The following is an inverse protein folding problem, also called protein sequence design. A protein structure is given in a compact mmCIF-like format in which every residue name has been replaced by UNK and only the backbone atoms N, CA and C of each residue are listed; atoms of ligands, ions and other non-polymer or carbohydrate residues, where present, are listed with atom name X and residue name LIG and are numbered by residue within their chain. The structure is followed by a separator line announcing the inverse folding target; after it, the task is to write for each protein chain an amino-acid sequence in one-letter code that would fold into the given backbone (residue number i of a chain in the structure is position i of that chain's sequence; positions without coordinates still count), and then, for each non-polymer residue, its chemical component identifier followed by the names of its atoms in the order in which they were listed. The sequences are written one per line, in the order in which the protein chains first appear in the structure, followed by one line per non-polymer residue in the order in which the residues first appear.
data_IF_370185615506
#
_entry.id   IF_370185615506
#
_cell.length_a   1.000
_cell.length_b   1.000
_cell.length_c   1.000
_cell.angle_alpha   90.00
_cell.angle_beta   90.00
_cell.angle_gamma   90.00
#
_symmetry.space_group_name_H-M   'P 1'
#
loop_
_entity.id
_entity.type
_entity.pdbx_description
1 polymer ?
#
# COMPACT_ATOMS: atom_id res chain seq x y z
N UNK A 1 0.43 -11.76 -7.54
CA UNK A 1 -1.29 -11.45 -7.36
C UNK A 1 -1.72 -11.39 -8.73
N UNK A 2 -1.54 -11.43 -9.46
CA UNK A 2 -1.78 -11.08 -11.19
C UNK A 2 -2.68 -9.90 -11.13
N UNK A 3 -1.77 -8.75 -10.93
CA UNK A 3 -3.07 -7.60 -10.97
C UNK A 3 -2.43 -6.79 -11.95
N UNK A 4 -3.66 -6.09 -12.77
CA UNK A 4 -3.22 -4.92 -14.24
C UNK A 4 -2.20 -3.93 -13.42
N UNK A 5 -0.77 -4.09 -14.30
CA UNK A 5 0.06 -2.84 -13.81
C UNK A 5 -0.32 -1.45 -14.00
N UNK A 6 -0.24 -0.43 -13.45
CA UNK A 6 -0.53 0.95 -13.88
C UNK A 6 -2.05 1.37 -13.89
N UNK A 7 -3.29 0.19 -13.32
CA UNK A 7 -4.16 0.27 -12.86
C UNK A 7 -4.29 0.54 -11.08
N UNK A 8 -4.61 1.62 -10.61
CA UNK A 8 -4.61 2.04 -9.37
C UNK A 8 -5.39 1.87 -8.61
N UNK A 9 -6.74 1.48 -9.36
CA UNK A 9 -8.12 1.25 -8.73
C UNK A 9 -8.67 0.27 -8.16
N UNK A 10 -8.57 -0.32 -6.96
CA UNK A 10 -8.89 -2.01 -6.53
C UNK A 10 -7.72 -2.57 -6.71
N UNK A 11 -6.31 -1.68 -6.11
CA UNK A 11 -4.86 -2.11 -6.16
C UNK A 11 -4.43 -2.97 -4.85
N UNK A 12 -5.53 -2.67 -4.14
CA UNK A 12 -5.43 -4.04 -3.00
C UNK A 12 -5.91 -5.49 -2.90
N UNK A 13 -5.00 -6.12 -2.25
CA UNK A 13 -5.43 -7.54 -2.22
C UNK A 13 -5.90 -7.87 -1.20
N UNK A 14 -6.01 -7.21 -0.17
CA UNK A 14 -7.24 -7.54 1.19
C UNK A 14 -8.32 -7.02 0.73
N UNK A 15 -8.44 -5.92 0.62
CA UNK A 15 -9.61 -5.27 0.08
C UNK A 15 -10.28 -4.64 -1.43
N UNK A 16 -11.56 -4.04 -1.01
CA UNK A 16 -11.57 -3.34 -2.32
C UNK A 16 -11.57 -2.00 -2.42
N UNK A 17 -10.25 -1.29 -1.82
CA UNK A 17 -10.09 -0.54 -1.65
C UNK A 17 -9.75 0.72 -3.16
N UNK A 18 -10.75 1.77 -3.74
CA UNK A 18 -10.79 2.43 -4.35
C UNK A 18 -10.30 3.82 -4.54
N UNK A 19 -8.87 3.81 -5.10
CA UNK A 19 -8.07 4.79 -4.86
C UNK A 19 -8.76 6.09 -5.65
N UNK A 20 -9.31 6.25 -6.54
CA UNK A 20 -10.27 7.16 -6.99
C UNK A 20 -11.42 7.86 -6.11
N UNK A 21 -11.47 7.26 -5.05
CA UNK A 21 -12.79 7.78 -4.33
C UNK A 21 -12.23 8.57 -3.16
N UNK A 22 -11.51 10.14 -3.78
CA UNK A 22 -11.03 10.93 -3.14
C UNK A 22 -11.37 11.24 -2.27
N UNK A 23 -12.99 11.81 -2.24
CA UNK A 23 -13.79 11.98 -0.99
C UNK A 23 -13.63 10.95 0.07
N UNK A 24 -13.77 10.31 -0.04
CA UNK A 24 -13.83 8.99 0.93
C UNK A 24 -12.55 8.68 1.72
N UNK A 25 -11.18 9.12 0.90
CA UNK A 25 -9.81 8.36 1.34
C UNK A 25 -9.35 8.28 3.11
N UNK A 26 -9.85 9.77 3.33
CA UNK A 26 -9.73 10.02 5.09
C UNK A 26 -11.30 9.91 5.86
N UNK A 27 -12.14 9.52 5.38
CA UNK A 27 -13.20 8.90 6.07
C UNK A 27 -13.79 7.83 6.07
N UNK A 28 -13.44 6.92 5.26
CA UNK A 28 -13.74 5.89 5.21
C UNK A 28 -12.31 4.82 5.47
N UNK A 29 -12.47 4.16 7.06
CA UNK A 29 -11.71 3.18 7.28
C UNK A 29 -11.89 2.06 6.76
N UNK A 30 -13.11 1.33 6.57
CA UNK A 30 -13.00 0.00 6.54
C UNK A 30 -13.61 -0.29 4.95
N UNK A 31 -12.96 -0.51 4.16
CA UNK A 31 -13.27 -1.29 2.46
C UNK A 31 -13.82 -2.46 2.92
N UNK A 32 -14.93 -3.08 1.97
CA UNK A 32 -15.25 -4.77 1.40
C UNK A 32 -13.75 -5.37 1.59
N UNK A 33 -13.80 -6.40 2.07
CA UNK A 33 -12.89 -7.45 2.19
C UNK A 33 -12.87 -8.19 0.27
N UNK A 34 -11.90 -7.98 0.08
CA UNK A 34 -12.05 -9.02 -1.51
C UNK A 34 -11.67 -10.46 -1.32
N UNK A 35 -13.11 -10.97 -1.53
CA UNK A 35 -13.43 -12.63 -1.79
C UNK A 35 -12.84 -12.98 -2.97
N UNK A 36 -13.12 -12.52 -4.21
CA UNK A 36 -13.03 -12.75 -5.49
C UNK A 36 -11.66 -12.23 -6.10
N UNK A 37 -10.84 -13.39 -7.07
CA UNK A 37 -9.55 -13.03 -7.95
C UNK A 37 -9.42 -13.05 -9.57
N UNK A 38 -11.23 -13.27 -9.85
CA UNK A 38 -11.53 -13.49 -11.08
C UNK A 38 -10.71 -12.65 -11.84
N UNK A 39 -9.98 -13.10 -13.66
CA UNK A 39 -9.65 -11.92 -14.32
C UNK A 39 -10.79 -11.44 -14.49
N UNK A 40 -10.51 -10.06 -14.97
CA UNK A 40 -11.04 -9.26 -15.37
C UNK A 40 -12.26 -8.26 -14.36
N UNK A 41 -12.23 -9.15 -13.36
CA UNK A 41 -12.60 -8.06 -11.72
C UNK A 41 -11.92 -7.55 -11.17
N UNK A 42 -12.10 -6.09 -11.04
CA UNK A 42 -11.86 -5.42 -9.95
C UNK A 42 -10.30 -5.33 -9.79
N UNK A 43 -9.46 -4.51 -10.77
CA UNK A 43 -7.98 -5.12 -11.15
C UNK A 43 -7.06 -6.34 -11.14
N UNK A 44 -8.11 -7.39 -11.50
CA UNK A 44 -7.29 -8.73 -11.39
C UNK A 44 -7.22 -8.86 -13.10
N UNK A 45 -5.93 -9.46 -13.75
CA UNK A 45 -5.84 -9.57 -14.98
C UNK A 45 -5.01 -11.02 -15.16
N UNK A 46 -4.70 -11.56 -13.75
CA UNK A 46 -4.51 -13.02 -13.91
C UNK A 46 -4.82 -13.80 -12.78
N UNK A 47 -4.64 -15.10 -12.77
CA UNK A 47 -5.08 -15.63 -11.77
C UNK A 47 -4.10 -16.07 -10.65
N UNK A 48 -4.10 -15.57 -9.20
CA UNK A 48 -2.78 -15.53 -8.39
C UNK A 48 -2.33 -16.79 -8.46
N UNK A 49 -0.80 -16.85 -8.30
CA UNK A 49 -0.20 -18.08 -8.60
C UNK A 49 -0.14 -18.43 -6.79
N UNK A 50 -0.46 -17.61 -5.69
CA UNK A 50 -0.85 -18.53 -4.66
C UNK A 50 -2.08 -18.18 -4.09
N UNK A 51 -2.47 -18.56 -3.09
CA UNK A 51 -3.71 -18.25 -2.19
C UNK A 51 -3.36 -16.77 -1.31
N UNK A 52 -4.61 -16.23 -1.02
CA UNK A 52 -4.10 -14.65 -0.94
C UNK A 52 -3.91 -15.22 0.85
N UNK A 53 -4.74 -15.78 1.71
CA UNK A 53 -4.48 -16.08 3.00
C UNK A 53 -3.25 -16.15 3.34
N UNK A 54 -2.29 -17.36 2.35
CA UNK A 54 -0.87 -17.53 2.19
C UNK A 54 0.35 -16.88 2.28
N UNK A 55 -0.18 -15.59 2.06
CA UNK A 55 0.59 -14.44 1.49
C UNK A 55 0.85 -13.61 3.35
N UNK A 56 2.12 -13.89 3.32
CA UNK A 56 2.71 -13.30 4.56
C UNK A 56 3.37 -12.02 4.32
N UNK A 57 3.10 -10.47 4.66
CA UNK A 57 3.94 -9.43 4.13
C UNK A 57 4.69 -9.03 5.57
N UNK A 58 6.04 -9.05 5.42
CA UNK A 58 6.87 -8.63 6.41
C UNK A 58 6.92 -7.74 6.65
N UNK A 59 6.40 -7.29 8.08
CA UNK A 59 6.56 -5.97 8.90
C UNK A 59 7.08 -4.77 8.26
N UNK A 60 8.72 -5.41 8.18
CA UNK A 60 9.39 -4.90 7.62
C UNK A 60 10.00 -4.41 6.43
N UNK A 61 9.06 -4.76 5.54
CA UNK A 61 8.61 -3.95 3.95
C UNK A 61 7.82 -3.15 4.17
N UNK A 62 6.46 -2.89 5.02
CA UNK A 62 5.71 -1.64 5.12
C UNK A 62 6.46 -0.98 5.62
N UNK A 63 7.32 -0.60 6.85
CA UNK A 63 7.68 -0.41 7.81
C UNK A 63 8.99 1.04 7.01
N UNK A 64 9.46 -0.14 5.90
CA UNK A 64 10.89 0.54 5.36
C UNK A 64 9.78 1.81 4.19
N UNK A 65 9.03 0.98 3.85
CA UNK A 65 7.95 1.65 2.38
C UNK A 65 7.17 2.86 2.86
N UNK A 66 6.87 3.21 4.12
CA UNK A 66 6.56 4.24 4.89
C UNK A 66 7.22 5.17 5.20
N UNK A 67 8.28 4.92 5.76
CA UNK A 67 9.13 5.83 6.31
C UNK A 67 9.94 6.58 4.67
N UNK A 68 10.27 5.38 3.74
CA UNK A 68 10.44 6.43 2.23
C UNK A 68 9.81 6.95 1.91
N UNK A 69 8.13 6.83 1.98
CA UNK A 69 7.56 7.58 1.37
C UNK A 69 7.45 9.19 2.24
N UNK A 70 7.55 8.83 3.87
CA UNK A 70 7.67 10.27 3.88
C UNK A 70 9.03 10.86 4.05
N UNK A 71 10.09 10.30 4.09
CA UNK A 71 11.45 10.88 3.64
C UNK A 71 11.58 11.68 2.07
N UNK A 72 10.53 11.33 1.40
CA UNK A 72 10.54 11.81 0.02
C UNK A 72 9.32 12.93 0.04
N UNK A 73 8.73 13.11 0.77
CA UNK A 73 7.72 14.38 0.99
C UNK A 73 8.17 15.28 2.13
N UNK A 74 9.37 15.38 3.04
CA UNK A 74 9.97 16.01 3.72
C UNK A 74 10.79 16.80 2.51
N UNK A 75 10.79 18.08 3.05
CA UNK A 75 11.82 18.76 2.28
C UNK A 75 13.18 18.87 3.26
N UNK A 76 13.96 18.63 2.14
CA UNK A 76 15.51 17.86 2.24
C UNK A 76 16.63 19.07 2.82
N UNK A 77 16.21 19.95 2.85
CA UNK A 77 17.30 21.37 3.27
C UNK A 77 16.10 21.98 4.37
N UNK A 78 15.04 21.65 5.07
CA UNK A 78 14.33 22.05 6.11
C UNK A 78 15.43 21.35 7.18
N UNK A 79 15.24 22.14 8.66
CA UNK A 79 15.94 22.09 9.86
C UNK A 79 15.26 20.87 10.35
N UNK A 80 14.15 19.55 10.36
CA UNK A 80 12.96 18.67 10.37
C UNK A 80 14.12 17.46 9.74
N UNK A 81 14.72 17.64 8.30
CA UNK A 81 15.53 16.54 8.08
C UNK A 81 15.89 15.80 8.50
N UNK A 82 17.40 16.54 9.16
CA UNK A 82 18.57 15.92 9.87
C UNK A 82 18.21 15.15 11.10
N UNK A 83 17.15 15.82 11.99
CA UNK A 83 16.46 15.31 13.25
C UNK A 83 15.70 14.00 12.96
N UNK A 84 14.68 13.81 11.59
CA UNK A 84 14.17 12.69 11.15
C UNK A 84 15.11 11.47 11.20
N UNK A 85 15.63 11.70 10.53
CA UNK A 85 16.99 10.71 10.18
C UNK A 85 17.81 9.88 11.05
N UNK A 86 17.86 11.07 12.00
CA UNK A 86 18.62 10.36 13.15
C UNK A 86 17.79 9.32 13.90
N UNK A 87 16.26 9.59 13.96
CA UNK A 87 15.46 8.98 15.31
C UNK A 87 14.96 7.30 14.29
N UNK A 88 15.23 7.71 12.63
CA UNK A 88 15.05 6.54 11.87
C UNK A 88 15.73 5.29 11.92
N UNK A 89 17.31 6.13 12.75
CA UNK A 89 17.93 4.67 12.72
C UNK A 89 17.83 4.34 13.77
N UNK A 90 17.42 4.67 15.25
CA UNK A 90 16.95 3.79 16.19
C UNK A 90 15.81 3.17 17.05
N UNK A 91 14.98 2.87 15.95
CA UNK A 91 14.02 2.19 15.51
C UNK A 91 14.04 1.26 14.73
N UNK A 92 14.86 0.97 14.05
CA UNK A 92 14.94 -0.21 13.27
C UNK A 92 15.80 -1.32 14.52
#
# INVERSE_FOLDING_TARGET
MGFQLGYTKYCCFLCLWDSRAIALHYIKRDWPQRTSFKPVEMNVEHPPLAEPQKIIIPPLQIKLGLVKNLVKAMDKNGPSFNTCMRKSLDSV
#
